data_IF_504213785204
#
_entry.id   IF_504213785204
#
_cell.length_a   1.000
_cell.length_b   1.000
_cell.length_c   1.000
_cell.angle_alpha   90.00
_cell.angle_beta   90.00
_cell.angle_gamma   90.00
#
_symmetry.space_group_name_H-M   'P 1'
#
loop_
_entity.id
_entity.type
_entity.pdbx_description
1 polymer ?
#
# COMPACT_ATOMS: atom_id res chain seq x y z
N UNK A 1 6.82 16.90 52.00
CA UNK A 1 6.78 16.09 51.10
C UNK A 1 5.22 15.85 49.81
N UNK A 2 5.70 17.15 49.19
CA UNK A 2 4.44 17.63 48.31
C UNK A 2 4.97 17.10 46.97
N UNK A 3 4.20 16.43 46.01
CA UNK A 3 4.16 16.44 44.44
C UNK A 3 5.13 17.03 43.61
N UNK A 4 5.16 16.04 42.76
CA UNK A 4 5.44 16.59 41.37
C UNK A 4 5.15 15.32 40.05
N UNK A 5 4.09 15.15 39.90
CA UNK A 5 3.47 14.40 38.58
C UNK A 5 3.90 15.31 37.52
N UNK A 6 4.76 15.24 36.77
CA UNK A 6 5.17 15.86 35.89
C UNK A 6 3.94 15.75 34.72
N UNK A 7 3.08 16.47 34.89
CA UNK A 7 2.02 16.99 33.55
C UNK A 7 2.87 17.25 32.41
N UNK A 8 2.82 16.40 31.18
CA UNK A 8 3.11 16.75 30.52
C UNK A 8 2.33 17.43 29.65
N UNK A 9 2.65 18.55 28.89
CA UNK A 9 1.85 19.64 28.58
C UNK A 9 0.90 19.03 27.21
N UNK A 10 -0.50 19.64 27.08
CA UNK A 10 -1.12 19.69 26.31
C UNK A 10 -1.37 19.30 24.29
N UNK A 11 0.10 20.03 24.39
CA UNK A 11 0.47 20.78 23.20
C UNK A 11 1.31 19.27 22.82
N UNK A 12 2.50 18.80 23.64
CA UNK A 12 3.41 17.96 22.89
C UNK A 12 2.56 16.81 22.90
N UNK A 13 1.13 16.21 23.61
CA UNK A 13 0.85 15.71 22.72
C UNK A 13 -0.24 15.17 21.64
N UNK A 14 -0.73 17.28 21.45
CA UNK A 14 -1.21 17.26 19.97
C UNK A 14 -0.24 17.19 19.10
N UNK A 15 1.18 17.28 18.92
CA UNK A 15 2.02 17.21 18.18
C UNK A 15 2.79 15.61 18.61
N UNK A 16 3.08 14.84 19.03
CA UNK A 16 3.27 14.26 19.10
C UNK A 16 2.48 12.74 18.20
N UNK A 17 0.77 12.63 18.28
CA UNK A 17 0.47 11.78 17.96
C UNK A 17 0.49 12.21 16.36
N UNK A 18 0.54 12.88 15.92
CA UNK A 18 0.63 13.15 14.22
C UNK A 18 1.78 13.00 13.58
N UNK A 19 3.45 13.45 14.60
CA UNK A 19 4.81 12.68 14.24
C UNK A 19 4.86 11.24 14.52
N UNK A 20 3.93 10.29 15.32
CA UNK A 20 4.00 9.31 15.89
C UNK A 20 3.27 8.50 14.38
N UNK A 21 2.15 9.27 13.98
CA UNK A 21 1.65 8.37 13.27
C UNK A 21 1.87 8.77 11.50
N UNK A 22 2.76 10.06 11.34
CA UNK A 22 3.47 10.06 10.22
C UNK A 22 5.05 8.93 10.18
N UNK A 23 5.72 8.93 11.30
CA UNK A 23 6.24 7.90 11.37
C UNK A 23 6.15 6.63 11.68
N UNK A 24 5.05 5.84 11.84
CA UNK A 24 4.39 4.81 11.70
C UNK A 24 3.97 4.71 10.22
N UNK A 25 3.34 5.56 9.74
CA UNK A 25 2.95 5.50 8.42
C UNK A 25 4.33 5.08 7.23
N UNK A 26 5.50 5.99 7.86
CA UNK A 26 6.67 5.93 7.23
C UNK A 26 7.29 4.68 7.34
N UNK A 27 7.35 3.85 8.44
CA UNK A 27 7.62 2.73 8.97
C UNK A 27 7.05 1.41 8.48
N UNK A 28 5.85 1.98 8.25
CA UNK A 28 5.19 1.30 7.06
C UNK A 28 4.91 1.44 5.68
N UNK A 29 5.64 2.19 5.38
CA UNK A 29 5.84 2.56 3.53
C UNK A 29 7.27 2.25 3.16
N UNK A 30 7.94 2.74 3.62
CA UNK A 30 9.26 2.34 3.81
C UNK A 30 9.48 1.14 3.56
N UNK A 31 9.10 -0.04 4.05
CA UNK A 31 9.45 -1.16 3.79
C UNK A 31 8.56 -1.59 2.43
N UNK A 32 8.09 -1.18 2.22
CA UNK A 32 7.17 -1.42 0.80
C UNK A 32 8.40 -1.15 -0.29
N UNK A 33 9.14 -0.24 0.23
CA UNK A 33 10.31 0.00 -0.59
C UNK A 33 11.33 -0.07 -1.52
N UNK A 34 12.47 -1.31 -0.34
CA UNK A 34 13.19 -2.27 -0.29
C UNK A 34 13.39 -3.37 0.12
N UNK A 35 12.63 -4.20 -0.10
CA UNK A 35 12.57 -5.48 -0.17
C UNK A 35 14.09 -6.13 0.09
N UNK A 36 14.56 -5.54 -0.95
CA UNK A 36 16.18 -6.16 -1.30
C UNK A 36 17.19 -6.32 -0.08
N UNK A 37 17.34 -4.77 0.67
CA UNK A 37 17.58 -4.70 1.66
C UNK A 37 17.68 -5.16 3.05
N UNK A 38 16.36 -5.26 3.38
CA UNK A 38 15.60 -6.13 4.40
C UNK A 38 16.53 -7.14 4.34
N UNK A 39 16.00 -7.89 3.37
CA UNK A 39 16.38 -9.82 2.91
C UNK A 39 18.11 -9.87 3.61
N UNK A 40 19.03 -8.83 2.91
CA UNK A 40 19.93 -9.35 3.22
C UNK A 40 20.83 -8.77 4.91
N UNK A 41 19.55 -8.12 5.66
CA UNK A 41 20.03 -8.19 6.90
C UNK A 41 19.45 -9.14 7.74
N UNK A 42 19.11 -10.32 7.67
CA UNK A 42 18.45 -11.18 8.15
C UNK A 42 17.03 -11.24 8.60
N UNK A 43 16.39 -10.58 8.56
CA UNK A 43 14.88 -9.70 9.07
C UNK A 43 13.82 -10.38 8.30
N UNK A 44 13.09 -11.44 8.98
CA UNK A 44 11.46 -12.04 7.81
C UNK A 44 10.92 -11.36 8.34
N UNK A 45 10.42 -10.21 8.15
CA UNK A 45 9.65 -8.86 7.99
C UNK A 45 8.83 -8.43 6.68
N UNK A 46 8.05 -9.71 6.20
CA UNK A 46 7.18 -10.07 5.16
C UNK A 46 8.03 -10.72 3.65
N UNK A 47 9.17 -11.36 4.35
CA UNK A 47 8.88 -12.70 3.87
C UNK A 47 9.28 -12.76 2.05
N UNK A 48 10.44 -13.29 1.27
CA UNK A 48 10.70 -13.42 0.63
C UNK A 48 10.20 -13.01 -0.88
N UNK A 49 10.50 -12.43 -1.96
CA UNK A 49 9.99 -12.02 -3.36
C UNK A 49 8.99 -12.88 -4.02
N UNK A 50 9.12 -13.90 -3.62
CA UNK A 50 8.34 -14.96 -3.64
C UNK A 50 6.23 -14.88 -3.05
N UNK A 51 6.25 -14.57 -1.99
CA UNK A 51 5.43 -14.50 -1.54
C UNK A 51 4.81 -13.06 -1.32
N UNK A 52 5.35 -12.29 -1.71
CA UNK A 52 4.98 -10.61 -2.05
C UNK A 52 3.98 -10.70 -3.64
N UNK A 53 4.92 -11.47 -4.04
CA UNK A 53 4.18 -11.66 -5.54
C UNK A 53 2.85 -12.16 -5.72
N UNK A 54 2.87 -13.28 -4.56
CA UNK A 54 1.83 -14.01 -4.46
C UNK A 54 0.74 -13.39 -3.64
N UNK A 55 0.99 -13.09 -2.62
CA UNK A 55 -0.07 -12.00 -2.05
C UNK A 55 -0.70 -10.59 -2.80
N UNK A 56 0.33 -9.99 -3.75
CA UNK A 56 -0.20 -9.04 -4.82
C UNK A 56 -1.06 -9.68 -5.87
N UNK A 57 -0.61 -11.00 -6.31
CA UNK A 57 -1.99 -11.32 -7.15
C UNK A 57 -2.84 -11.87 -6.63
N UNK A 58 -2.93 -12.64 -5.65
CA UNK A 58 -4.31 -13.02 -4.76
C UNK A 58 -5.04 -11.86 -4.64
N UNK A 59 -4.56 -10.76 -4.21
CA UNK A 59 -5.09 -9.15 -3.86
C UNK A 59 -5.96 -8.84 -5.13
N UNK A 60 -5.03 -8.59 -5.94
CA UNK A 60 -5.63 -8.08 -7.86
C UNK A 60 -7.04 -9.06 -8.36
N UNK A 61 -6.73 -10.39 -7.97
CA UNK A 61 -7.53 -11.34 -8.37
C UNK A 61 -8.88 -11.20 -7.28
N UNK A 62 -8.68 -11.13 -6.39
CA UNK A 62 -9.89 -10.77 -5.21
C UNK A 62 -10.77 -9.86 -5.87
N UNK A 63 -10.07 -8.16 -5.84
CA UNK A 63 -10.85 -7.60 -6.19
C UNK A 63 -11.48 -7.58 -7.90
N UNK A 64 -10.51 -8.17 -8.64
CA UNK A 64 -11.15 -8.43 -10.15
C UNK A 64 -12.39 -9.23 -10.07
N UNK A 65 -12.54 -10.69 -8.83
CA UNK A 65 -13.60 -11.55 -8.77
C UNK A 65 -14.95 -10.58 -8.01
N UNK A 66 -13.80 -9.79 -7.31
CA UNK A 66 -15.94 -9.32 -6.40
C UNK A 66 -16.22 -8.03 -7.86
N UNK A 67 -15.52 -7.42 -8.70
CA UNK A 67 -15.90 -6.87 -9.69
C UNK A 67 -17.50 -7.35 -10.28
N UNK A 68 -16.60 -8.78 -10.66
CA UNK A 68 -16.79 -9.44 -11.73
C UNK A 68 -18.41 -10.09 -11.18
N UNK A 69 -18.09 -10.08 -9.89
CA UNK A 69 -19.82 -10.52 -8.82
C UNK A 69 -20.43 -9.68 -9.29
N UNK A 70 -20.21 -8.62 -8.82
CA UNK A 70 -21.47 -7.67 -9.21
C UNK A 70 -22.15 -7.81 -10.86
N UNK A 71 -20.79 -7.60 -11.94
CA UNK A 71 -21.31 -6.97 -13.33
C UNK A 71 -22.23 -8.51 -13.61
N UNK A 72 -21.53 -9.79 -13.64
CA UNK A 72 -21.76 -11.04 -14.52
C UNK A 72 -22.37 -11.82 -13.24
N UNK A 73 -21.92 -11.47 -12.11
CA UNK A 73 -23.25 -12.49 -10.95
C UNK A 73 -24.73 -11.99 -10.95
N UNK A 74 -24.75 -10.67 -10.46
CA UNK A 74 -25.97 -9.73 -10.04
C UNK A 74 -26.85 -9.42 -11.02
N UNK A 75 -25.95 -8.95 -11.93
CA UNK A 75 -26.56 -8.12 -12.64
C UNK A 75 -27.08 -9.36 -14.14
N UNK A 76 -25.96 -10.24 -14.02
CA UNK A 76 -25.91 -10.62 -15.52
C UNK A 76 -25.49 -10.43 -16.97
N UNK A 77 -24.55 -9.58 -16.72
CA UNK A 77 -24.12 -8.63 -17.81
C UNK A 77 -22.45 -9.66 -18.18
N UNK A 78 -22.19 -9.49 -19.38
CA UNK A 78 -20.97 -9.64 -19.64
C UNK A 78 -19.89 -8.63 -19.31
N UNK A 79 -19.29 -8.75 -18.61
CA UNK A 79 -18.05 -7.91 -18.38
C UNK A 79 -16.86 -7.47 -18.91
N UNK A 80 -16.36 -7.03 -20.30
CA UNK A 80 -15.42 -6.44 -20.99
C UNK A 80 -14.37 -5.11 -20.43
N UNK A 81 -15.02 -4.73 -19.70
CA UNK A 81 -14.45 -3.45 -19.61
C UNK A 81 -13.63 -3.91 -17.99
N UNK A 82 -13.62 -4.70 -17.14
CA UNK A 82 -12.88 -4.91 -16.02
C UNK A 82 -11.77 -4.96 -16.36
N UNK A 83 -11.37 -6.27 -17.46
CA UNK A 83 -9.69 -6.24 -17.88
C UNK A 83 -8.87 -5.60 -18.24
N UNK A 84 -10.05 -4.51 -19.05
CA UNK A 84 -9.07 -3.45 -20.16
C UNK A 84 -8.85 -2.50 -19.38
N UNK A 85 -9.95 -1.92 -18.40
CA UNK A 85 -9.42 -0.80 -17.27
C UNK A 85 -8.67 -1.14 -16.28
N UNK A 86 -8.31 -2.51 -16.21
CA UNK A 86 -7.38 -2.90 -15.15
C UNK A 86 -6.51 -2.52 -15.61
N UNK A 87 -5.88 -3.24 -17.09
CA UNK A 87 -4.30 -3.64 -18.01
C UNK A 87 -4.58 -2.15 -18.55
N UNK A 88 -4.94 -1.08 -18.80
CA UNK A 88 -4.78 0.80 -19.13
C UNK A 88 -4.39 0.82 -17.57
N UNK A 89 -4.83 1.26 -16.31
CA UNK A 89 -3.98 1.49 -15.35
C UNK A 89 -2.76 0.92 -14.88
N UNK A 90 -2.85 -0.94 -14.65
CA UNK A 90 -1.78 -1.30 -14.60
C UNK A 90 -0.82 -0.91 -15.20
N UNK A 91 -0.67 -1.07 -16.58
CA UNK A 91 0.70 -0.58 -17.72
C UNK A 91 0.44 0.99 -17.79
N UNK A 92 -0.12 2.18 -16.94
CA UNK A 92 0.29 3.71 -17.17
C UNK A 92 0.88 4.01 -15.76
N UNK A 93 0.39 3.06 -14.53
CA UNK A 93 1.67 2.99 -13.38
C UNK A 93 3.11 2.31 -13.71
N UNK A 94 2.88 1.43 -14.20
CA UNK A 94 4.16 0.77 -14.76
C UNK A 94 5.18 1.40 -15.82
N UNK A 95 4.33 2.74 -16.82
CA UNK A 95 5.35 3.55 -17.29
C UNK A 95 5.84 4.47 -16.65
N UNK A 96 4.70 4.97 -15.65
CA UNK A 96 5.10 6.16 -14.53
C UNK A 96 6.32 5.99 -13.92
N UNK A 97 6.51 4.52 -13.15
CA UNK A 97 7.77 3.52 -12.78
C UNK A 97 8.54 3.71 -12.94
N UNK A 98 8.60 2.72 -13.82
CA UNK A 98 9.84 2.20 -14.79
C UNK A 98 10.22 3.15 -15.76
N UNK A 99 9.48 4.21 -16.56
CA UNK A 99 9.86 5.05 -17.65
C UNK A 99 10.34 6.46 -17.06
N UNK A 100 9.44 7.08 -16.28
CA UNK A 100 9.70 8.49 -15.46
C UNK A 100 9.98 8.73 -14.12
N UNK A 101 10.55 7.26 -13.67
CA UNK A 101 11.03 7.28 -12.27
C UNK A 101 9.46 7.78 -11.05
N UNK A 102 8.56 7.87 -11.38
CA UNK A 102 7.71 8.12 -10.39
C UNK A 102 7.89 7.27 -8.90
N UNK A 103 7.36 7.74 -7.63
CA UNK A 103 7.28 7.08 -6.62
C UNK A 103 5.83 6.31 -6.75
N UNK A 104 6.30 5.24 -6.59
CA UNK A 104 4.92 4.20 -7.01
C UNK A 104 3.38 4.63 -6.27
N UNK A 105 3.48 5.62 -5.02
CA UNK A 105 2.00 6.08 -4.86
C UNK A 105 1.47 7.20 -5.31
N UNK A 106 1.94 7.91 -5.86
CA UNK A 106 1.78 8.84 -7.28
C UNK A 106 1.60 8.09 -8.25
N UNK A 107 2.27 7.16 -8.60
CA UNK A 107 2.10 6.54 -9.75
C UNK A 107 0.82 5.77 -10.05
N UNK A 108 0.38 5.28 -8.88
CA UNK A 108 -1.48 4.77 -8.54
C UNK A 108 -2.29 5.96 -8.44
N UNK A 109 -1.78 7.36 -7.63
CA UNK A 109 -3.23 8.35 -7.90
C UNK A 109 -3.49 8.74 -9.25
N UNK A 110 -1.86 8.86 -10.27
CA UNK A 110 -2.02 9.24 -11.70
C UNK A 110 -2.55 8.07 -12.20
N UNK A 111 -3.04 6.99 -12.13
CA UNK A 111 -3.54 5.98 -13.04
C UNK A 111 -4.94 5.67 -12.74
#
# INVERSE_FOLDING_TARGET
MIAREERVPRRLRRVALPIGIILLAIVILVPLTSTDTAQQAGLPLLADKLWFRIATTVAMFVVMASAWNIIGGLTGYASFGNVAFFGIGAYTVGVLVSNRGWPFPLALLAA
#
